data_IF_296854067888
#
_entry.id   IF_296854067888
#
_cell.length_a   1.000
_cell.length_b   1.000
_cell.length_c   1.000
_cell.angle_alpha   90.00
_cell.angle_beta   90.00
_cell.angle_gamma   90.00
#
_symmetry.space_group_name_H-M   'P 1'
#
loop_
_entity.id
_entity.type
_entity.pdbx_description
1 polymer ?
#
# COMPACT_ATOMS: atom_id res chain seq x y z
N UNK A 1 -9.51 4.63 -13.26
CA UNK A 1 -9.73 4.64 -15.03
C UNK A 1 -10.02 5.87 -15.64
N UNK A 2 -10.04 5.78 -17.01
CA UNK A 2 -10.66 7.09 -17.58
C UNK A 2 -11.58 6.85 -18.32
N UNK A 3 -12.83 8.06 -18.79
CA UNK A 3 -14.01 7.42 -19.31
C UNK A 3 -13.90 7.47 -20.62
N UNK A 4 -12.64 6.74 -21.19
CA UNK A 4 -12.52 6.73 -22.81
C UNK A 4 -12.67 5.34 -23.23
N UNK A 5 -12.87 5.10 -24.48
CA UNK A 5 -13.26 3.62 -25.06
C UNK A 5 -11.54 3.18 -25.35
N UNK A 6 -11.70 2.00 -24.97
CA UNK A 6 -10.48 1.36 -25.28
C UNK A 6 -10.50 -0.51 -25.10
N UNK A 7 -9.94 -0.48 -26.20
CA UNK A 7 -9.79 -2.60 -26.42
C UNK A 7 -9.44 -3.10 -24.97
N UNK A 8 -9.89 -4.09 -24.80
CA UNK A 8 -9.96 -5.01 -23.59
C UNK A 8 -10.27 -6.54 -23.47
N UNK A 9 -10.32 -7.45 -22.77
CA UNK A 9 -10.87 -8.95 -23.01
C UNK A 9 -11.78 -8.67 -22.03
N UNK A 10 -12.89 -10.02 -22.39
CA UNK A 10 -13.50 -10.21 -21.06
C UNK A 10 -13.04 -11.65 -20.45
N UNK A 11 -14.21 -12.32 -19.59
CA UNK A 11 -13.33 -13.52 -19.06
C UNK A 11 -13.68 -14.28 -19.71
N UNK A 12 -13.87 -14.75 -21.14
CA UNK A 12 -13.79 -15.63 -21.78
C UNK A 12 -12.55 -15.68 -22.77
N UNK A 13 -12.08 -14.39 -22.96
CA UNK A 13 -10.97 -14.09 -23.40
C UNK A 13 -11.22 -13.01 -24.94
N UNK A 14 -12.49 -13.00 -25.16
CA UNK A 14 -12.69 -12.56 -26.45
C UNK A 14 -12.37 -10.76 -26.26
N UNK A 15 -12.56 -10.23 -27.35
CA UNK A 15 -11.93 -9.00 -27.62
C UNK A 15 -13.01 -8.63 -27.48
N UNK A 16 -13.27 -7.52 -26.63
CA UNK A 16 -14.00 -5.91 -26.03
C UNK A 16 -14.09 -4.72 -25.87
N UNK A 17 -14.87 -3.83 -26.62
CA UNK A 17 -14.48 -2.29 -26.50
C UNK A 17 -15.05 -1.91 -25.29
N UNK A 18 -14.39 -1.55 -24.58
CA UNK A 18 -14.67 -0.86 -22.91
C UNK A 18 -14.29 0.03 -22.95
N UNK A 19 -15.48 1.24 -22.46
CA UNK A 19 -15.80 2.25 -21.79
C UNK A 19 -15.92 1.97 -19.78
N UNK A 20 -15.43 3.02 -19.62
CA UNK A 20 -15.57 2.94 -17.84
C UNK A 20 -15.83 4.44 -17.95
N UNK A 21 -17.79 4.16 -16.99
CA UNK A 21 -18.36 4.98 -16.75
C UNK A 21 -18.51 5.27 -15.04
N UNK A 22 -19.11 6.79 -14.83
CA UNK A 22 -19.03 7.30 -13.65
C UNK A 22 -17.61 7.76 -13.29
N UNK A 23 -17.94 8.77 -11.87
CA UNK A 23 -16.11 9.76 -11.62
C UNK A 23 -15.51 8.72 -11.38
N UNK A 24 -14.18 8.46 -11.60
CA UNK A 24 -13.04 8.36 -10.90
C UNK A 24 -11.75 9.17 -10.77
N UNK A 25 -11.10 8.93 -9.92
CA UNK A 25 -10.39 9.57 -9.82
C UNK A 25 -9.18 9.53 -10.65
N UNK A 26 -8.69 11.59 -11.35
CA UNK A 26 -7.83 11.29 -12.26
C UNK A 26 -6.12 11.06 -11.73
N UNK A 27 -6.09 11.05 -10.14
CA UNK A 27 -5.01 10.65 -9.63
C UNK A 27 -5.17 9.76 -8.73
N UNK A 28 -4.83 8.54 -8.36
CA UNK A 28 -4.71 7.62 -6.91
C UNK A 28 -4.01 8.06 -6.14
N UNK A 29 -2.52 8.83 -6.83
CA UNK A 29 -1.37 9.10 -5.64
C UNK A 29 -1.80 10.08 -4.56
N UNK A 30 -2.85 10.92 -5.05
CA UNK A 30 -3.25 12.17 -3.88
C UNK A 30 -3.48 11.30 -2.61
N UNK A 31 -4.58 10.76 -2.87
CA UNK A 31 -4.86 9.80 -1.88
C UNK A 31 -4.67 8.36 -1.06
N UNK A 32 -3.37 8.34 -2.15
CA UNK A 32 -1.79 7.23 -1.48
C UNK A 32 -1.80 7.48 -0.88
N UNK A 33 -0.78 9.02 -0.48
CA UNK A 33 -0.27 9.31 0.47
C UNK A 33 -0.80 9.02 1.92
N UNK A 34 -1.43 9.86 2.12
CA UNK A 34 -2.08 9.61 3.37
C UNK A 34 -2.35 8.66 4.15
N UNK A 35 -2.45 7.14 3.61
CA UNK A 35 -2.87 6.05 3.24
C UNK A 35 -1.17 5.24 3.70
N UNK A 36 -0.33 5.80 2.52
CA UNK A 36 1.49 5.10 3.13
C UNK A 36 2.12 5.81 4.44
N UNK A 37 1.48 6.92 4.89
CA UNK A 37 1.91 7.24 6.07
C UNK A 37 1.45 6.88 7.13
N UNK A 38 0.47 6.55 7.21
CA UNK A 38 -0.49 5.62 8.61
C UNK A 38 0.40 3.66 8.33
N UNK A 39 0.27 3.04 6.97
CA UNK A 39 0.74 2.43 6.90
C UNK A 39 2.36 2.12 7.37
N UNK A 40 3.04 3.25 6.95
CA UNK A 40 4.79 3.28 7.31
C UNK A 40 4.85 3.22 9.00
N UNK A 41 3.36 4.40 9.34
CA UNK A 41 3.64 4.18 10.95
C UNK A 41 3.49 2.78 11.80
N UNK A 42 2.32 1.95 11.10
CA UNK A 42 2.20 1.05 11.85
C UNK A 42 2.84 -0.02 11.80
N UNK A 43 4.13 -0.36 10.33
CA UNK A 43 5.27 -0.89 10.21
C UNK A 43 5.98 -0.82 11.02
N UNK A 44 6.47 0.59 11.66
CA UNK A 44 7.68 0.83 12.56
C UNK A 44 6.97 0.58 14.12
N UNK A 45 5.80 1.01 14.03
CA UNK A 45 5.29 1.01 15.60
C UNK A 45 5.30 -1.09 16.18
N UNK A 46 4.69 -1.92 15.12
CA UNK A 46 5.39 -3.10 15.21
C UNK A 46 6.74 -3.40 15.25
N UNK A 47 7.79 -2.97 14.36
CA UNK A 47 9.27 -3.22 14.97
C UNK A 47 9.48 -2.54 16.25
N UNK A 48 8.93 -1.43 16.67
CA UNK A 48 9.14 -1.28 18.14
C UNK A 48 8.91 -2.12 18.91
N UNK A 49 7.91 -2.37 18.94
CA UNK A 49 7.24 -3.20 19.92
C UNK A 49 7.45 -5.14 19.56
N UNK A 50 8.19 -5.18 18.94
CA UNK A 50 9.04 -6.91 18.74
C UNK A 50 9.65 -6.50 19.32
N UNK A 51 11.01 -5.59 18.53
CA UNK A 51 12.08 -5.26 19.50
C UNK A 51 11.86 -5.39 21.10
N UNK A 52 11.15 -4.34 21.46
CA UNK A 52 10.55 -4.09 22.92
C UNK A 52 10.47 -5.46 23.34
N UNK A 53 9.30 -6.43 22.98
CA UNK A 53 8.72 -7.63 23.50
C UNK A 53 10.07 -8.86 23.42
N UNK A 54 10.74 -8.78 22.82
CA UNK A 54 12.45 -9.59 22.79
C UNK A 54 13.36 -8.98 23.16
N UNK A 55 13.62 -7.97 23.70
CA UNK A 55 15.23 -7.68 24.18
C UNK A 55 14.83 -6.17 25.40
N UNK A 56 13.70 -6.46 25.39
CA UNK A 56 13.67 -5.01 26.89
C UNK A 56 14.38 -5.42 28.07
N UNK A 57 14.57 -6.66 28.59
CA UNK A 57 15.34 -6.84 29.79
C UNK A 57 16.90 -7.43 29.47
N UNK A 58 17.08 -7.75 28.11
CA UNK A 58 18.79 -8.04 27.76
C UNK A 58 19.42 -7.21 28.01
N UNK A 59 20.41 -7.64 29.04
CA UNK A 59 21.73 -6.58 29.12
C UNK A 59 22.92 -7.30 28.61
N UNK A 60 23.14 -6.12 27.39
CA UNK A 60 24.23 -6.74 26.69
C UNK A 60 25.69 -6.34 26.92
N UNK A 61 26.56 -7.52 27.19
CA UNK A 61 27.85 -7.16 27.92
C UNK A 61 28.69 -6.52 26.27
N UNK A 62 28.59 -6.00 25.14
CA UNK A 62 28.71 -5.21 24.18
C UNK A 62 28.79 -3.85 24.38
N UNK A 63 29.73 -2.94 24.32
CA UNK A 63 29.40 -1.78 24.22
C UNK A 63 28.33 -1.10 23.30
N UNK A 64 27.86 -0.10 23.82
CA UNK A 64 26.63 0.51 23.09
C UNK A 64 27.53 1.61 22.27
N UNK A 65 27.84 0.89 20.77
CA UNK A 65 28.38 2.43 19.78
C UNK A 65 27.71 3.44 20.09
#
# INVERSE_FOLDING_TARGET
>A
SIPQERNSIDKAGEPVMMQTTGRHDPCVGIRATPIVEAMLALVLIDHALRHRGQNADVVSSVPKI
#
